data_IF_349958125415
#
_entry.id   IF_349958125415
#
_cell.length_a   1.000
_cell.length_b   1.000
_cell.length_c   1.000
_cell.angle_alpha   90.00
_cell.angle_beta   90.00
_cell.angle_gamma   90.00
#
_symmetry.space_group_name_H-M   'P 1'
#
loop_
_entity.id
_entity.type
_entity.pdbx_description
1 polymer ?
#
# COMPACT_ATOMS: atom_id res chain seq x y z
N UNK A 1 11.35 -13.14 -11.06
CA UNK A 1 10.28 -12.34 -11.90
C UNK A 1 10.73 -10.98 -12.19
N UNK A 2 10.78 -10.69 -13.47
CA UNK A 2 11.14 -9.35 -14.19
C UNK A 2 10.99 -8.23 -13.84
N UNK A 3 11.11 -6.93 -13.56
CA UNK A 3 10.56 -5.39 -13.34
C UNK A 3 8.93 -5.42 -14.12
N UNK A 4 7.91 -5.36 -13.25
CA UNK A 4 6.62 -4.90 -14.26
C UNK A 4 6.08 -3.42 -13.86
N UNK A 5 5.43 -3.19 -14.68
CA UNK A 5 4.49 -1.81 -14.31
C UNK A 5 5.48 -0.63 -13.88
N UNK A 6 4.90 0.48 -13.51
CA UNK A 6 5.66 1.77 -13.14
C UNK A 6 5.98 2.87 -14.23
N UNK A 7 5.28 2.71 -15.08
CA UNK A 7 6.01 3.24 -16.25
C UNK A 7 5.55 4.81 -15.91
N UNK A 8 4.25 5.04 -15.63
CA UNK A 8 4.04 6.18 -15.25
C UNK A 8 4.96 6.95 -13.64
N UNK A 9 5.15 5.99 -12.94
CA UNK A 9 6.46 6.46 -11.65
C UNK A 9 7.54 6.46 -12.42
N UNK A 10 8.29 5.80 -13.01
CA UNK A 10 9.26 5.83 -14.04
C UNK A 10 9.33 7.28 -14.33
N UNK A 11 8.38 7.48 -15.25
CA UNK A 11 8.32 8.52 -16.17
C UNK A 11 8.02 10.06 -16.03
N UNK A 12 7.51 9.75 -14.47
CA UNK A 12 7.99 11.25 -13.40
C UNK A 12 9.19 11.29 -12.45
N UNK A 13 9.73 10.02 -12.03
CA UNK A 13 10.73 10.03 -11.70
C UNK A 13 12.18 10.78 -12.37
N UNK A 14 12.31 10.60 -14.70
CA UNK A 14 12.84 10.76 -15.04
C UNK A 14 12.79 12.40 -15.81
N UNK A 15 11.40 13.06 -15.82
CA UNK A 15 11.07 14.05 -15.88
C UNK A 15 11.31 14.94 -14.49
N UNK A 16 11.72 14.78 -13.53
CA UNK A 16 12.24 15.61 -12.02
C UNK A 16 13.97 15.84 -12.57
N UNK A 17 14.33 14.09 -13.23
CA UNK A 17 15.97 14.44 -13.36
C UNK A 17 16.32 15.43 -14.04
N UNK A 18 15.28 15.77 -15.29
CA UNK A 18 15.27 16.67 -16.06
C UNK A 18 15.45 18.31 -15.39
N UNK A 19 14.18 18.11 -14.53
CA UNK A 19 14.07 19.41 -13.78
C UNK A 19 15.18 19.65 -12.71
N UNK A 20 15.75 18.77 -12.55
CA UNK A 20 16.98 19.04 -11.34
C UNK A 20 18.09 19.83 -12.06
N UNK A 21 18.18 19.68 -13.35
CA UNK A 21 19.23 20.24 -14.26
C UNK A 21 19.34 22.01 -14.26
N UNK A 22 17.99 22.39 -13.68
CA UNK A 22 17.65 24.09 -13.61
C UNK A 22 17.73 24.17 -12.42
N UNK A 23 17.23 23.45 -11.24
CA UNK A 23 17.14 23.49 -10.25
C UNK A 23 16.84 22.13 -9.08
N UNK A 24 17.29 22.35 -7.44
CA UNK A 24 17.01 21.24 -7.21
C UNK A 24 15.53 20.59 -6.80
N UNK A 25 15.38 19.78 -7.27
CA UNK A 25 14.06 19.04 -6.75
C UNK A 25 14.20 17.99 -5.41
N UNK A 26 13.23 18.01 -5.01
CA UNK A 26 13.11 16.99 -3.84
C UNK A 26 12.11 16.14 -3.75
N UNK A 27 12.46 14.81 -4.03
CA UNK A 27 11.68 13.87 -4.36
C UNK A 27 11.35 13.12 -3.26
N UNK A 28 9.90 12.51 -2.26
CA UNK A 28 9.31 11.93 -1.43
C UNK A 28 9.11 10.69 -2.33
N UNK A 29 9.39 9.46 -1.99
CA UNK A 29 9.18 7.87 -2.30
C UNK A 29 8.11 7.36 -1.22
N UNK A 30 7.96 6.98 -0.77
CA UNK A 30 7.27 6.25 0.37
C UNK A 30 6.12 5.01 -0.39
N UNK A 31 5.21 4.69 0.58
CA UNK A 31 4.86 3.20 0.72
C UNK A 31 4.97 2.19 1.15
N UNK A 32 4.37 1.33 1.49
CA UNK A 32 3.99 -0.10 2.13
C UNK A 32 5.92 -0.92 2.03
N UNK A 33 6.07 -1.44 3.30
CA UNK A 33 7.09 -2.28 3.21
C UNK A 33 6.46 -2.99 2.11
N UNK A 34 8.15 -3.69 0.76
CA UNK A 34 8.51 -4.45 0.38
C UNK A 34 7.11 -4.54 -1.16
N UNK A 35 7.25 -2.95 -1.50
CA UNK A 35 5.88 -2.50 -2.50
C UNK A 35 7.12 -2.72 -3.82
N UNK A 36 8.93 -2.52 -3.44
CA UNK A 36 9.21 -1.99 -4.94
C UNK A 36 9.86 -1.09 -4.79
N UNK A 37 9.86 0.20 -3.58
CA UNK A 37 10.38 1.47 -3.64
C UNK A 37 11.65 2.22 -3.89
N UNK A 38 12.66 0.83 -3.60
CA UNK A 38 14.14 0.74 -3.85
C UNK A 38 14.31 0.65 -4.96
N UNK A 39 13.49 -0.67 -5.92
CA UNK A 39 13.77 -1.03 -7.21
C UNK A 39 13.30 0.01 -8.01
N UNK A 40 12.24 0.40 -8.14
CA UNK A 40 11.32 1.70 -8.51
C UNK A 40 12.88 3.01 -8.65
N UNK A 41 13.51 3.12 -8.04
CA UNK A 41 14.56 4.12 -8.01
C UNK A 41 15.07 4.17 -8.57
N UNK A 42 16.12 2.57 -8.35
CA UNK A 42 17.56 2.17 -9.03
C UNK A 42 16.75 1.35 -10.39
N UNK A 43 15.05 1.28 -11.24
CA UNK A 43 15.27 1.09 -12.57
C UNK A 43 14.65 2.32 -13.21
N UNK A 44 14.61 3.64 -12.45
CA UNK A 44 14.04 4.58 -13.03
C UNK A 44 15.67 5.20 -13.80
N UNK A 45 16.36 4.98 -12.84
CA UNK A 45 17.94 5.67 -12.92
C UNK A 45 19.06 5.03 -13.73
N UNK A 46 18.41 3.86 -13.93
CA UNK A 46 19.79 2.63 -14.12
C UNK A 46 20.65 3.01 -15.26
N UNK A 47 20.88 4.10 -15.92
CA UNK A 47 21.65 4.85 -17.08
C UNK A 47 22.45 5.66 -16.28
N UNK A 48 21.95 6.57 -14.78
CA UNK A 48 22.29 7.22 -14.36
C UNK A 48 23.29 7.26 -13.13
N UNK A 49 24.35 8.13 -12.94
CA UNK A 49 25.40 7.93 -11.85
C UNK A 49 24.41 8.27 -10.42
N UNK A 50 24.14 7.38 -9.47
CA UNK A 50 23.49 7.89 -8.54
C UNK A 50 24.20 7.74 -7.37
N UNK A 51 24.50 8.27 -6.32
CA UNK A 51 25.45 8.60 -4.85
C UNK A 51 23.86 8.04 -4.30
N UNK A 52 23.91 6.16 -3.06
CA UNK A 52 23.30 5.59 -2.85
C UNK A 52 24.09 5.62 -1.16
N UNK A 53 23.03 6.35 -0.63
CA UNK A 53 22.55 6.66 0.76
C UNK A 53 21.78 5.19 1.90
N UNK A 54 22.41 4.73 2.49
CA UNK A 54 21.52 4.15 2.97
C UNK A 54 21.58 4.42 4.58
N UNK A 55 20.67 5.16 5.08
CA UNK A 55 20.23 5.10 6.92
C UNK A 55 20.31 3.92 7.46
N UNK A 56 21.31 2.99 8.05
CA UNK A 56 21.51 2.15 8.88
C UNK A 56 21.44 2.38 10.52
N UNK A 57 20.96 2.11 11.12
CA UNK A 57 21.03 1.65 12.90
C UNK A 57 22.35 1.99 13.71
N UNK A 58 23.04 2.97 12.90
CA UNK A 58 24.24 3.03 14.18
C UNK A 58 24.79 4.45 14.10
N UNK A 59 26.07 4.86 14.28
CA UNK A 59 26.38 6.07 15.36
C UNK A 59 26.28 7.03 13.59
N UNK A 60 26.11 8.20 13.80
CA UNK A 60 26.54 9.01 12.91
C UNK A 60 27.36 9.44 11.90
N UNK A 61 28.42 9.63 12.50
CA UNK A 61 29.90 9.34 12.10
C UNK A 61 29.82 7.81 11.58
N UNK A 62 29.58 6.94 12.24
CA UNK A 62 29.91 5.78 10.87
C UNK A 62 29.10 5.53 9.96
N UNK A 63 28.21 6.15 9.33
CA UNK A 63 27.37 6.40 8.82
C UNK A 63 27.88 7.60 7.78
N UNK A 64 28.34 8.60 8.40
CA UNK A 64 29.25 9.73 7.72
C UNK A 64 30.65 9.25 6.73
N UNK A 65 31.23 8.28 7.39
CA UNK A 65 32.18 7.57 6.85
C UNK A 65 32.02 6.85 5.45
N UNK A 66 30.43 5.97 5.72
CA UNK A 66 30.45 5.03 4.74
C UNK A 66 29.63 6.07 3.22
N UNK A 67 29.31 7.16 3.60
CA UNK A 67 28.97 8.45 2.92
C UNK A 67 29.98 9.02 1.97
N UNK A 68 30.59 8.70 3.03
CA UNK A 68 31.96 9.94 1.77
C UNK A 68 32.79 8.81 1.18
N UNK A 69 32.85 7.42 1.56
CA UNK A 69 33.26 6.41 0.41
C UNK A 69 32.73 6.39 -0.51
N UNK A 70 31.61 6.41 -0.49
CA UNK A 70 30.62 6.30 -1.92
C UNK A 70 30.34 7.68 -2.37
N UNK A 71 30.82 8.78 -2.01
CA UNK A 71 31.10 10.14 -2.72
C UNK A 71 32.62 9.78 -3.66
N UNK A 72 33.65 9.15 -2.59
CA UNK A 72 35.20 8.90 -3.44
C UNK A 72 34.92 8.50 -4.68
N UNK A 73 34.07 6.89 -4.44
CA UNK A 73 34.26 6.31 -5.18
C UNK A 73 33.22 6.41 -6.80
N UNK A 74 32.32 7.10 -6.46
CA UNK A 74 31.10 7.46 -7.59
C UNK A 74 31.50 8.86 -7.75
N UNK A 75 32.14 10.12 -7.51
CA UNK A 75 32.26 11.58 -7.96
C UNK A 75 34.01 11.54 -8.48
N UNK A 76 34.91 10.96 -7.90
CA UNK A 76 36.89 10.65 -8.40
C UNK A 76 36.87 12.03 -7.37
N UNK A 77 36.37 12.20 -6.39
CA UNK A 77 36.29 13.75 -5.70
C UNK A 77 37.41 13.23 -4.30
N UNK A 78 38.32 13.37 -4.22
CA UNK A 78 39.29 13.55 -2.92
C UNK A 78 38.25 14.56 -1.43
N UNK A 79 38.27 13.39 -0.23
CA UNK A 79 36.96 13.70 0.98
C UNK A 79 37.29 15.26 1.44
N UNK A 80 36.73 15.23 1.82
CA UNK A 80 36.73 16.74 3.07
C UNK A 80 37.35 16.25 4.53
N UNK A 81 38.23 14.93 4.35
CA UNK A 81 39.00 14.52 5.71
C UNK A 81 37.31 13.57 6.62
N UNK A 82 37.78 14.02 7.94
CA UNK A 82 36.91 13.03 8.97
C UNK A 82 35.54 14.07 9.09
N UNK A 83 34.42 13.64 8.24
CA UNK A 83 32.95 14.55 9.24
C UNK A 83 32.74 13.80 10.13
N UNK A 84 31.71 14.01 11.16
CA UNK A 84 31.10 12.71 12.17
C UNK A 84 29.45 13.60 12.22
N UNK A 85 29.30 14.37 11.00
CA UNK A 85 27.68 15.28 11.21
C UNK A 85 27.28 14.78 9.35
N UNK A 86 26.19 14.21 9.31
CA UNK A 86 25.68 14.39 7.69
C UNK A 86 25.13 15.37 7.29
N UNK A 87 24.51 16.43 8.19
CA UNK A 87 24.79 18.29 7.96
C UNK A 87 25.55 18.51 6.81
N UNK A 88 26.29 18.16 7.36
CA UNK A 88 27.53 18.69 6.87
C UNK A 88 28.35 18.18 5.28
N UNK A 89 28.06 17.22 5.06
CA UNK A 89 28.19 16.26 3.76
C UNK A 89 27.19 16.45 2.74
N UNK A 90 25.93 16.70 3.38
CA UNK A 90 24.40 17.02 2.90
C UNK A 90 24.69 18.73 2.22
N UNK A 91 25.51 19.50 2.90
CA UNK A 91 25.86 21.01 2.45
C UNK A 91 27.05 20.57 1.39
N UNK A 92 27.65 20.20 1.78
CA UNK A 92 28.98 19.65 0.96
C UNK A 92 28.35 19.29 -0.60
N UNK A 93 27.50 17.98 -0.90
CA UNK A 93 27.01 18.36 -2.09
C UNK A 93 25.96 19.17 -2.15
N UNK A 94 25.21 19.86 -1.62
CA UNK A 94 24.61 21.51 -2.02
C UNK A 94 25.24 22.04 -2.81
N UNK A 95 26.68 22.30 -2.33
CA UNK A 95 27.20 23.34 -2.59
C UNK A 95 28.22 22.65 -3.87
N UNK A 96 28.21 21.78 -3.75
CA UNK A 96 29.04 21.03 -5.39
C UNK A 96 27.86 20.76 -6.10
N UNK A 97 26.60 20.56 -6.25
CA UNK A 97 25.91 20.39 -7.57
C UNK A 97 25.37 22.14 -7.62
N UNK A 98 25.85 22.84 -7.27
CA UNK A 98 26.00 24.03 -8.31
C UNK A 98 26.80 24.17 -9.74
N UNK A 99 28.04 23.45 -9.80
CA UNK A 99 28.86 23.18 -10.67
C UNK A 99 28.95 22.23 -11.07
N UNK A 100 27.83 21.17 -11.15
CA UNK A 100 27.65 19.80 -11.72
C UNK A 100 26.28 19.50 -10.82
N UNK A 101 25.86 18.91 -12.09
CA UNK A 101 24.57 18.01 -11.58
C UNK A 101 24.96 16.72 -11.00
N UNK A 102 23.55 16.61 -9.24
CA UNK A 102 24.46 15.45 -8.60
C UNK A 102 22.69 14.26 -8.43
N UNK A 103 22.37 13.18 -8.68
CA UNK A 103 21.60 12.58 -8.41
C UNK A 103 22.16 11.80 -7.24
N UNK A 104 21.14 12.18 -5.26
CA UNK A 104 21.10 11.50 -4.65
C UNK A 104 20.33 10.73 -3.97
N UNK A 105 20.40 9.56 -3.80
CA UNK A 105 19.19 8.96 -3.32
C UNK A 105 19.57 8.94 -1.67
N UNK A 106 18.93 8.54 -0.86
CA UNK A 106 18.54 7.68 0.49
C UNK A 106 17.48 7.18 0.93
N UNK A 107 18.22 5.90 1.27
CA UNK A 107 16.58 5.20 1.26
C UNK A 107 16.92 5.14 3.07
N UNK A 108 15.76 4.75 3.51
CA UNK A 108 15.45 4.23 4.86
C UNK A 108 15.24 5.97 5.31
N UNK A 109 15.31 6.96 5.31
CA UNK A 109 15.31 8.11 5.24
C UNK A 109 15.01 8.35 6.92
N UNK A 110 13.97 7.56 7.10
CA UNK A 110 13.03 8.14 8.24
C UNK A 110 13.58 7.46 9.57
N UNK A 111 15.18 6.43 9.54
CA UNK A 111 16.00 6.15 10.35
C UNK A 111 17.26 7.12 11.11
N UNK A 112 16.65 7.95 10.44
CA UNK A 112 17.72 9.54 10.93
C UNK A 112 16.80 10.03 12.42
N UNK A 113 15.34 9.78 13.01
CA UNK A 113 14.61 10.09 13.57
C UNK A 113 15.35 9.43 15.07
N UNK A 114 15.91 8.17 14.54
CA UNK A 114 16.62 7.07 15.84
C UNK A 114 18.33 7.95 15.85
N UNK A 115 19.11 8.23 14.88
CA UNK A 115 20.06 8.56 14.25
C UNK A 115 20.47 9.51 15.09
N UNK A 116 19.90 10.50 14.53
CA UNK A 116 19.63 12.16 14.89
C UNK A 116 18.78 13.30 14.16
N UNK A 117 18.07 13.09 15.21
CA UNK A 117 16.51 13.67 14.93
C UNK A 117 17.24 15.39 13.94
N UNK A 118 18.06 16.02 14.79
CA UNK A 118 18.02 17.21 13.96
C UNK A 118 18.67 17.53 12.69
N UNK A 119 18.89 16.24 11.91
CA UNK A 119 19.00 16.14 10.44
C UNK A 119 18.38 16.90 10.09
N UNK A 120 16.69 16.60 10.77
CA UNK A 120 16.11 17.12 9.55
C UNK A 120 15.75 18.93 9.86
N UNK A 121 16.31 19.56 10.83
CA UNK A 121 16.19 20.85 10.95
C UNK A 121 17.30 21.39 9.83
N UNK A 122 18.76 20.85 10.07
CA UNK A 122 19.99 20.92 9.21
C UNK A 122 19.46 20.84 7.83
N UNK A 123 19.11 19.98 7.44
CA UNK A 123 18.68 20.02 5.75
C UNK A 123 17.77 20.87 5.70
N UNK A 124 16.71 21.17 6.42
CA UNK A 124 15.65 22.12 5.91
C UNK A 124 16.53 23.48 5.74
N UNK A 125 17.35 23.95 7.19
CA UNK A 125 18.10 25.14 6.22
C UNK A 125 19.09 24.89 5.29
N UNK A 126 19.94 24.48 5.13
CA UNK A 126 20.68 23.89 3.78
C UNK A 126 19.88 23.72 3.07
N UNK A 127 18.93 23.19 2.90
CA UNK A 127 17.85 23.09 1.52
C UNK A 127 17.42 24.65 1.05
N UNK A 128 16.89 25.52 1.70
CA UNK A 128 16.24 26.49 1.88
C UNK A 128 17.41 27.52 1.55
N UNK A 129 18.78 27.12 1.58
CA UNK A 129 19.64 28.08 1.20
C UNK A 129 20.35 27.86 -0.24
N UNK A 130 20.05 26.54 -0.93
CA UNK A 130 20.91 26.46 -1.82
C UNK A 130 20.23 26.13 -2.99
N UNK A 131 19.00 25.42 -2.60
CA UNK A 131 17.64 25.02 -3.90
C UNK A 131 17.11 25.83 -4.98
N UNK A 132 17.34 26.84 -4.88
CA UNK A 132 17.67 27.63 -6.10
C UNK A 132 18.69 27.93 -7.06
N UNK A 133 19.75 27.56 -6.92
CA UNK A 133 21.20 27.60 -7.28
C UNK A 133 21.95 26.25 -7.59
N UNK A 134 21.52 25.03 -6.48
CA UNK A 134 21.55 23.78 -6.68
C UNK A 134 21.17 23.08 -7.81
N UNK A 135 22.15 22.03 -8.33
CA UNK A 135 21.24 20.96 -9.71
C UNK A 135 21.30 19.77 -8.90
N UNK A 136 20.40 19.48 -7.81
CA UNK A 136 20.45 18.43 -7.14
C UNK A 136 18.87 17.31 -7.50
N UNK A 137 19.35 15.80 -7.73
CA UNK A 137 17.70 15.48 -7.88
C UNK A 137 18.13 14.32 -6.40
N UNK A 138 17.53 14.74 -5.16
CA UNK A 138 17.64 14.80 -4.02
C UNK A 138 15.96 13.58 -4.21
N UNK A 139 16.07 12.37 -4.25
CA UNK A 139 15.63 11.37 -3.86
C UNK A 139 15.57 10.62 -2.37
N UNK A 140 14.39 10.65 -1.42
CA UNK A 140 14.39 10.37 -0.17
C UNK A 140 13.24 8.62 -0.41
N UNK A 141 13.57 7.92 0.69
CA UNK A 141 12.62 6.49 0.72
C UNK A 141 12.44 5.97 1.38
N UNK A 142 11.54 5.61 2.19
CA UNK A 142 11.21 5.61 3.72
C UNK A 142 10.29 4.13 3.24
N UNK A 143 10.28 3.31 4.57
CA UNK A 143 9.40 2.08 4.17
C UNK A 143 8.43 1.89 6.00
N UNK A 144 8.56 2.84 6.82
CA UNK A 144 7.47 3.13 7.99
C UNK A 144 6.68 4.52 7.43
N UNK A 145 5.33 4.04 6.63
CA UNK A 145 4.79 5.22 5.95
C UNK A 145 4.30 5.95 6.99
N UNK A 146 3.46 5.59 8.15
CA UNK A 146 3.64 7.06 9.38
C UNK A 146 4.37 7.73 9.71
N UNK A 147 5.61 7.47 9.78
CA UNK A 147 7.26 8.37 10.22
C UNK A 147 6.76 9.65 8.62
N UNK A 148 6.93 8.61 7.11
CA UNK A 148 7.23 9.36 6.47
C UNK A 148 6.25 10.53 6.52
N UNK A 149 4.84 10.09 6.65
CA UNK A 149 3.53 10.97 6.45
C UNK A 149 4.17 11.84 7.28
N UNK A 150 4.90 11.57 8.52
CA UNK A 150 4.77 12.50 9.49
C UNK A 150 5.99 13.84 9.22
N UNK A 151 6.83 13.39 8.65
CA UNK A 151 8.33 14.14 8.43
C UNK A 151 7.71 15.38 7.42
N UNK A 152 7.11 14.53 6.54
CA UNK A 152 6.87 15.84 5.27
C UNK A 152 5.40 16.38 4.99
N UNK A 153 4.43 15.29 5.67
CA UNK A 153 2.84 16.21 5.66
C UNK A 153 2.78 17.32 7.14
N UNK A 154 3.18 16.89 7.88
CA UNK A 154 3.18 17.58 9.30
C UNK A 154 3.21 18.54 9.50
N UNK A 155 3.07 19.81 9.62
CA UNK A 155 2.74 21.35 9.71
C UNK A 155 4.36 21.86 10.70
N UNK A 156 4.12 21.11 11.75
CA UNK A 156 5.00 20.88 12.73
C UNK A 156 6.57 20.66 12.54
N UNK A 157 6.68 19.51 11.55
CA UNK A 157 8.17 19.04 11.19
C UNK A 157 8.60 19.85 10.22
N UNK A 158 10.06 19.83 10.30
CA UNK A 158 11.27 20.75 9.54
C UNK A 158 10.97 20.67 8.26
N UNK A 159 10.86 19.65 7.51
CA UNK A 159 11.07 19.53 6.01
C UNK A 159 9.53 19.50 5.57
N UNK A 160 8.59 19.95 6.41
CA UNK A 160 6.90 20.11 5.64
C UNK A 160 7.13 21.01 4.76
N UNK A 161 6.58 20.44 3.70
CA UNK A 161 6.54 21.19 2.38
C UNK A 161 7.73 21.46 1.38
N UNK A 162 8.60 20.80 1.74
CA UNK A 162 10.06 21.18 1.02
C UNK A 162 10.01 20.39 -0.09
N UNK A 163 9.19 19.36 0.04
CA UNK A 163 9.42 18.05 -1.57
C UNK A 163 8.94 18.74 -2.27
N UNK A 164 9.53 18.73 -3.60
CA UNK A 164 9.41 19.24 -4.85
C UNK A 164 7.57 18.11 -5.81
N UNK A 165 8.30 16.83 -5.25
CA UNK A 165 7.40 15.62 -5.58
C UNK A 165 7.56 14.55 -4.78
N UNK A 166 5.81 13.98 -3.90
CA UNK A 166 5.36 13.55 -3.02
C UNK A 166 4.55 12.24 -3.54
N UNK A 167 5.75 10.93 -3.83
CA UNK A 167 5.16 9.52 -5.09
C UNK A 167 4.86 8.58 -3.46
N UNK A 168 3.79 7.93 -3.68
CA UNK A 168 3.08 6.80 -3.06
C UNK A 168 3.00 5.63 -3.85
N UNK A 169 3.65 4.72 -3.99
CA UNK A 169 3.84 3.66 -4.61
C UNK A 169 2.69 2.87 -4.12
N UNK A 170 1.79 2.38 -4.84
CA UNK A 170 0.66 1.81 -4.41
C UNK A 170 0.96 0.01 -4.94
N UNK A 171 0.43 -1.00 -4.42
CA UNK A 171 0.16 -2.58 -5.12
C UNK A 171 0.15 -2.28 -6.49
N UNK A 172 0.55 -3.45 -7.21
CA UNK A 172 -0.23 -4.16 -8.35
C UNK A 172 -1.18 -4.29 -8.21
N UNK A 173 -2.05 -3.49 -9.21
CA UNK A 173 -3.57 -3.13 -9.98
C UNK A 173 -3.57 -5.22 -10.68
N UNK A 174 -5.04 -5.29 -10.17
CA UNK A 174 -5.73 -6.11 -11.30
C UNK A 174 -5.06 -6.75 -12.50
N UNK A 175 -5.01 -5.42 -13.65
CA UNK A 175 -4.69 -5.89 -14.42
C UNK A 175 -2.65 -6.14 -14.94
N UNK A 176 -2.02 -5.66 -14.11
CA UNK A 176 -0.83 -6.32 -14.05
C UNK A 176 -0.68 -7.71 -13.27
N UNK A 177 -1.48 -7.70 -12.12
CA UNK A 177 -1.47 -9.39 -11.11
C UNK A 177 -1.91 -10.28 -13.05
N UNK A 178 -2.65 -9.76 -14.22
CA UNK A 178 -3.37 -10.89 -15.10
C UNK A 178 -2.46 -10.97 -16.12
N UNK A 179 -0.89 -9.57 -16.22
CA UNK A 179 0.37 -9.61 -17.31
C UNK A 179 1.31 -10.68 -16.42
N UNK A 180 1.32 -10.65 -15.51
CA UNK A 180 1.98 -11.57 -14.26
C UNK A 180 1.88 -12.77 -14.71
N UNK A 181 0.37 -13.02 -14.24
CA UNK A 181 0.02 -14.24 -14.62
C UNK A 181 -0.06 -15.18 -15.98
N UNK A 182 0.04 -14.00 -16.82
CA UNK A 182 -0.57 -14.83 -18.70
C UNK A 182 1.11 -14.95 -18.86
N UNK A 183 2.11 -14.25 -18.26
CA UNK A 183 3.80 -14.68 -18.71
C UNK A 183 4.34 -15.95 -18.14
N UNK A 184 4.17 -15.99 -16.90
CA UNK A 184 4.34 -17.36 -15.52
C UNK A 184 3.40 -18.23 -16.18
N UNK A 185 2.25 -18.07 -15.85
CA UNK A 185 1.34 -19.30 -16.13
C UNK A 185 0.52 -19.15 -17.34
N UNK A 186 0.53 -19.22 -18.32
CA UNK A 186 -0.44 -18.76 -19.33
C UNK A 186 -1.45 -19.74 -19.47
N UNK A 187 -1.47 -21.10 -18.79
CA UNK A 187 -2.82 -21.44 -18.26
C UNK A 187 -3.67 -21.37 -17.05
N UNK A 188 -3.21 -20.17 -16.27
CA UNK A 188 -3.56 -19.76 -15.13
C UNK A 188 -5.55 -19.72 -15.03
N UNK A 189 -6.23 -19.68 -14.29
CA UNK A 189 -7.46 -20.05 -13.99
C UNK A 189 -7.90 -18.81 -13.27
N UNK A 190 -9.23 -18.24 -13.28
CA UNK A 190 -9.82 -17.23 -12.50
C UNK A 190 -9.72 -17.22 -10.75
N UNK A 191 -9.69 -18.89 -10.52
CA UNK A 191 -9.26 -19.19 -9.00
C UNK A 191 -7.95 -18.57 -8.98
N UNK A 192 -7.07 -19.05 -9.69
CA UNK A 192 -5.51 -19.07 -9.61
C UNK A 192 -4.92 -17.19 -9.43
N UNK A 193 -5.89 -16.48 -10.08
CA UNK A 193 -5.59 -14.95 -10.51
C UNK A 193 -5.99 -14.43 -8.73
N UNK A 194 -7.30 -14.82 -8.55
CA UNK A 194 -8.12 -14.55 -7.56
C UNK A 194 -7.39 -14.81 -6.26
N UNK A 195 -6.37 -16.08 -6.20
CA UNK A 195 -5.55 -16.53 -4.79
C UNK A 195 -4.47 -15.53 -4.80
N UNK A 196 -3.88 -15.51 -5.84
CA UNK A 196 -2.79 -14.59 -6.28
C UNK A 196 -2.93 -12.77 -5.53
N UNK A 197 -4.25 -12.07 -5.93
CA UNK A 197 -4.96 -11.13 -5.43
C UNK A 197 -5.16 -11.22 -4.08
N UNK A 198 -5.49 -12.08 -3.41
CA UNK A 198 -5.99 -12.42 -2.11
C UNK A 198 -4.60 -12.77 -1.30
N UNK A 199 -4.13 -13.59 -1.73
CA UNK A 199 -3.11 -13.71 -0.89
C UNK A 199 -2.08 -12.40 -0.60
N UNK A 200 -1.35 -12.20 -1.31
CA UNK A 200 -0.37 -11.28 -1.63
C UNK A 200 -0.55 -9.33 -1.71
N UNK A 201 -2.32 -9.11 -1.82
CA UNK A 201 -2.85 -7.84 -2.02
C UNK A 201 -1.68 -7.20 -3.40
N UNK A 202 -1.08 -7.83 -4.28
CA UNK A 202 -0.78 -6.92 -5.49
C UNK A 202 0.62 -6.62 -4.52
N UNK A 203 1.53 -6.74 -3.67
CA UNK A 203 2.66 -6.24 -3.32
C UNK A 203 3.63 -6.94 -3.93
N UNK A 204 4.69 -6.55 -4.18
CA UNK A 204 5.14 -6.56 -5.22
C UNK A 204 6.40 -7.96 -4.75
N UNK A 205 6.71 -7.92 -3.48
CA UNK A 205 7.59 -8.57 -3.25
C UNK A 205 7.15 -10.47 -2.76
N UNK A 206 5.77 -9.99 -2.57
CA UNK A 206 4.83 -10.90 -2.27
C UNK A 206 4.49 -11.91 -3.62
N UNK A 207 4.31 -11.32 -4.82
CA UNK A 207 3.98 -12.03 -5.93
C UNK A 207 5.24 -12.24 -6.26
N UNK A 208 6.46 -11.78 -6.34
CA UNK A 208 7.98 -11.87 -6.66
C UNK A 208 8.06 -13.33 -6.20
N UNK A 209 8.02 -13.49 -5.01
CA UNK A 209 8.42 -14.50 -4.37
C UNK A 209 7.60 -16.23 -4.35
N UNK A 210 6.59 -15.85 -4.93
CA UNK A 210 5.19 -16.71 -5.57
C UNK A 210 5.74 -17.36 -6.99
N UNK A 211 6.22 -16.03 -8.00
CA UNK A 211 6.48 -16.36 -8.96
C UNK A 211 7.80 -17.17 -9.05
N UNK A 212 8.70 -17.19 -8.48
CA UNK A 212 10.01 -16.90 -8.32
C UNK A 212 10.44 -19.06 -7.79
N UNK A 213 9.42 -18.72 -7.29
CA UNK A 213 8.81 -20.01 -6.50
C UNK A 213 8.25 -21.15 -7.51
N UNK A 214 7.74 -21.06 -8.64
CA UNK A 214 6.94 -21.57 -9.77
C UNK A 214 5.44 -21.45 -8.78
N UNK A 215 5.10 -21.10 -7.79
CA UNK A 215 3.79 -21.19 -7.42
C UNK A 215 2.75 -20.11 -7.86
N UNK A 216 2.21 -20.87 -8.99
CA UNK A 216 1.41 -19.48 -9.87
C UNK A 216 0.06 -20.24 -9.60
N UNK A 217 -0.61 -21.66 -9.23
CA UNK A 217 -1.41 -21.94 -9.01
C UNK A 217 -2.02 -21.88 -7.48
N UNK A 218 -3.41 -21.92 -6.91
CA UNK A 218 -3.96 -21.56 -5.68
C UNK A 218 -3.23 -22.51 -4.90
N UNK A 219 -3.36 -24.06 -4.90
CA UNK A 219 -2.48 -24.73 -4.10
C UNK A 219 -1.24 -24.80 -4.06
N UNK A 220 -0.67 -24.50 -4.95
CA UNK A 220 1.25 -24.13 -4.96
C UNK A 220 1.63 -22.88 -3.81
N UNK A 221 0.68 -21.71 -4.32
CA UNK A 221 0.60 -20.65 -3.69
C UNK A 221 0.38 -20.89 -1.99
N UNK A 222 -0.65 -21.50 -1.41
CA UNK A 222 -1.16 -21.71 -0.12
C UNK A 222 0.30 -22.53 0.00
N UNK A 223 0.69 -23.98 -0.65
CA UNK A 223 1.62 -24.27 -0.09
C UNK A 223 2.60 -24.08 0.23
N UNK A 224 2.99 -22.85 -0.47
CA UNK A 224 4.46 -22.06 -0.41
C UNK A 224 4.18 -20.98 0.77
N UNK A 225 3.26 -20.59 1.02
CA UNK A 225 3.01 -19.85 2.33
C UNK A 225 3.00 -20.37 3.29
N UNK A 226 2.42 -21.68 3.39
CA UNK A 226 2.18 -22.55 4.54
C UNK A 226 3.16 -23.21 4.86
N UNK A 227 4.29 -23.52 4.93
CA UNK A 227 5.51 -24.40 5.40
C UNK A 227 6.33 -23.71 6.17
N UNK A 228 7.34 -24.70 6.75
CA UNK A 228 8.25 -24.63 7.80
C UNK A 228 8.83 -23.36 6.89
N UNK A 229 9.84 -22.73 7.68
CA UNK A 229 10.45 -21.20 7.22
C UNK A 229 10.10 -20.49 6.22
N UNK A 230 8.78 -20.48 5.74
CA UNK A 230 8.18 -19.19 4.89
C UNK A 230 8.33 -17.88 5.22
N UNK A 231 8.42 -17.12 4.94
CA UNK A 231 8.81 -15.95 5.02
C UNK A 231 7.42 -14.75 5.91
N UNK A 232 6.42 -15.85 4.61
CA UNK A 232 5.18 -15.19 5.05
C UNK A 232 4.53 -14.65 6.12
N UNK A 233 4.77 -16.16 7.03
CA UNK A 233 4.49 -16.31 8.10
C UNK A 233 4.72 -15.14 9.35
N UNK A 234 5.96 -14.90 9.59
CA UNK A 234 6.10 -13.59 10.40
C UNK A 234 5.97 -12.22 9.66
N UNK A 235 5.87 -12.14 8.66
CA UNK A 235 6.18 -11.09 7.67
C UNK A 235 5.14 -10.17 8.23
N UNK A 236 3.66 -10.24 8.79
CA UNK A 236 2.48 -9.36 8.89
C UNK A 236 3.54 -8.96 9.94
N UNK A 237 3.44 -9.61 11.10
CA UNK A 237 3.59 -9.28 12.28
C UNK A 237 4.95 -8.21 12.57
N UNK A 238 5.85 -8.89 12.07
CA UNK A 238 7.78 -7.85 11.68
C UNK A 238 7.24 -6.25 11.43
N UNK A 239 5.85 -6.43 10.07
CA UNK A 239 6.04 -4.76 9.30
C UNK A 239 4.82 -4.65 10.10
N UNK A 240 4.37 -4.35 11.11
CA UNK A 240 3.24 -4.16 11.96
C UNK A 240 4.14 -3.47 13.31
N UNK A 241 4.74 -4.16 13.57
CA UNK A 241 5.36 -3.85 15.07
C UNK A 241 6.50 -2.74 14.91
N UNK A 242 7.27 -2.59 13.21
CA UNK A 242 7.85 -1.56 13.29
C UNK A 242 6.94 -0.41 12.81
N UNK A 243 5.51 -0.60 12.74
CA UNK A 243 4.80 0.65 12.34
C UNK A 243 4.14 1.45 14.03
N UNK A 244 3.57 -0.12 14.75
CA UNK A 244 2.50 0.24 15.45
C UNK A 244 3.61 0.57 17.04
N UNK A 245 4.98 0.05 17.00
CA UNK A 245 5.59 -0.01 18.10
C UNK A 245 5.12 -0.92 19.30
N UNK A 246 5.21 -0.05 20.77
CA UNK A 246 4.98 -1.07 21.85
C UNK A 246 3.55 -1.48 22.06
N UNK A 247 2.55 -0.34 21.33
CA UNK A 247 0.88 -0.72 21.17
C UNK A 247 0.56 -2.07 20.82
N UNK A 248 1.35 -2.27 20.16
CA UNK A 248 0.98 -3.36 18.57
C UNK A 248 0.07 -4.78 19.23
N UNK A 249 -0.03 -4.67 20.91
CA UNK A 249 -1.03 -6.00 21.11
C UNK A 249 -2.86 -5.45 20.77
N UNK A 250 -2.92 -4.47 21.15
CA UNK A 250 -4.41 -3.67 20.75
C UNK A 250 -4.56 -3.75 19.49
N UNK A 251 -3.92 -3.08 18.79
CA UNK A 251 -3.79 -2.54 17.02
C UNK A 251 -3.99 -4.29 17.06
N UNK A 252 -3.34 -5.39 17.17
CA UNK A 252 -3.53 -6.28 16.52
C UNK A 252 -4.82 -7.23 16.60
N UNK A 253 -5.26 -7.18 18.31
CA UNK A 253 -6.80 -7.30 18.46
C UNK A 253 -7.76 -6.62 17.45
N UNK A 254 -7.76 -5.72 17.30
CA UNK A 254 -8.61 -4.88 16.21
C UNK A 254 -8.42 -5.35 14.98
N UNK A 255 -7.91 -5.27 14.84
CA UNK A 255 -7.16 -5.95 12.92
C UNK A 255 -7.85 -6.98 12.49
N UNK A 256 -7.28 -8.20 14.00
CA UNK A 256 -7.95 -10.29 13.95
C UNK A 256 -9.33 -10.14 13.76
N UNK A 257 -10.24 -8.63 15.12
CA UNK A 257 -11.60 -8.68 14.68
C UNK A 257 -12.09 -8.63 13.22
N UNK A 258 -11.70 -7.67 12.95
CA UNK A 258 -11.90 -6.74 11.24
C UNK A 258 -11.63 -7.93 10.40
N UNK A 259 -10.41 -8.74 10.59
CA UNK A 259 -10.70 -9.89 9.53
C UNK A 259 -11.27 -11.30 9.42
N UNK A 260 -12.05 -11.27 10.58
CA UNK A 260 -13.05 -12.38 10.93
C UNK A 260 -14.45 -11.51 10.37
N UNK A 261 -14.45 -10.78 10.27
CA UNK A 261 -15.79 -10.10 9.40
C UNK A 261 -16.59 -9.02 10.86
N UNK A 262 -15.93 -8.54 11.57
CA UNK A 262 -16.55 -7.50 12.72
C UNK A 262 -16.04 -6.67 12.06
N UNK A 263 -16.76 -5.94 11.40
CA UNK A 263 -16.67 -4.46 10.41
C UNK A 263 -17.32 -3.02 11.66
N UNK A 264 -18.32 -3.83 12.53
CA UNK A 264 -18.79 -2.17 13.50
C UNK A 264 -18.08 -2.32 14.63
N UNK A 265 -17.61 -0.69 15.13
CA UNK A 265 -17.01 -0.31 16.10
C UNK A 265 -17.54 -1.31 17.26
N UNK A 266 -18.91 -1.38 17.45
CA UNK A 266 -19.64 -1.78 18.87
C UNK A 266 -19.42 -3.53 18.55
N UNK A 267 -19.13 -4.33 17.55
CA UNK A 267 -18.36 -5.70 17.94
C UNK A 267 -17.50 -5.85 18.11
N UNK A 268 -16.45 -4.58 17.43
CA UNK A 268 -14.91 -4.40 18.08
C UNK A 268 -14.57 -4.31 19.16
N UNK A 269 -15.55 -3.47 19.88
CA UNK A 269 -15.25 -3.40 21.36
C UNK A 269 -15.56 -4.55 22.36
N UNK A 270 -16.66 -4.85 21.40
CA UNK A 270 -17.00 -6.22 22.25
C UNK A 270 -15.89 -7.36 22.55
N UNK A 271 -15.10 -7.53 21.24
CA UNK A 271 -14.68 -8.29 21.39
C UNK A 271 -12.76 -7.79 22.03
N UNK A 272 -12.49 -6.90 21.88
CA UNK A 272 -11.24 -6.06 22.61
C UNK A 272 -11.67 -6.07 24.19
N UNK A 273 -12.27 -5.68 24.63
CA UNK A 273 -13.06 -5.23 25.66
C UNK A 273 -12.51 -3.97 26.49
N UNK A 274 -12.63 -2.92 25.82
CA UNK A 274 -12.41 -1.54 25.88
C UNK A 274 -12.50 -0.65 24.40
N UNK A 275 -12.62 0.40 24.87
CA UNK A 275 -12.78 1.63 23.83
C UNK A 275 -11.85 1.61 22.94
N UNK A 276 -12.08 1.43 21.74
CA UNK A 276 -11.01 1.82 20.28
C UNK A 276 -11.05 2.82 19.61
N UNK A 277 -12.07 3.73 19.91
CA UNK A 277 -11.95 5.16 19.19
C UNK A 277 -10.97 5.70 19.09
N UNK A 278 -9.94 5.88 19.76
CA UNK A 278 -8.36 7.17 19.68
C UNK A 278 -8.00 5.92 18.85
N UNK A 279 -7.66 4.53 18.45
CA UNK A 279 -6.95 3.24 18.19
C UNK A 279 -7.16 3.04 16.90
N UNK A 280 -8.83 3.06 16.14
CA UNK A 280 -9.22 3.08 14.99
C UNK A 280 -9.09 4.89 14.01
N UNK A 281 -8.69 5.59 15.04
CA UNK A 281 -8.60 7.06 14.20
C UNK A 281 -7.53 6.79 13.84
N UNK A 282 -6.13 6.24 14.58
CA UNK A 282 -4.77 6.40 14.25
C UNK A 282 -4.47 5.24 13.08
N UNK A 283 -5.28 3.57 13.01
CA UNK A 283 -5.14 2.79 12.23
C UNK A 283 -5.30 3.18 10.75
N UNK A 284 -6.46 4.35 10.55
CA UNK A 284 -6.94 4.85 9.42
C UNK A 284 -6.51 6.11 8.93
N UNK A 285 -6.02 6.81 10.02
CA UNK A 285 -5.21 8.03 9.52
C UNK A 285 -3.68 8.80 9.63
N UNK A 286 -3.44 7.70 10.42
CA UNK A 286 -2.19 8.06 10.73
C UNK A 286 -1.23 6.41 9.76
N UNK A 287 -1.84 5.39 10.41
CA UNK A 287 -1.28 4.05 9.90
C UNK A 287 -1.60 3.72 8.14
N UNK A 288 -2.81 4.07 7.96
CA UNK A 288 -3.40 3.45 6.53
C UNK A 288 -3.96 2.09 6.67
N UNK A 289 -3.88 1.32 7.67
CA UNK A 289 -4.54 0.40 7.27
C UNK A 289 -5.54 -0.38 7.54
N UNK A 290 -6.68 0.52 7.91
CA UNK A 290 -7.82 0.20 7.60
C UNK A 290 -8.16 1.29 7.09
N UNK A 291 -9.75 1.45 6.08
CA UNK A 291 -10.39 2.03 5.96
C UNK A 291 -11.73 2.37 6.79
N UNK A 292 -12.47 3.30 6.87
CA UNK A 292 -13.52 3.42 7.25
C UNK A 292 -14.75 3.72 6.26
N UNK A 293 -15.34 3.07 5.51
CA UNK A 293 -15.97 2.75 5.06
C UNK A 293 -17.53 3.28 4.90
N UNK A 294 -18.21 4.05 4.52
CA UNK A 294 -20.08 4.25 4.65
C UNK A 294 -21.00 4.13 3.30
N UNK A 295 -21.90 3.81 3.48
CA UNK A 295 -22.47 3.74 2.40
C UNK A 295 -22.52 5.15 1.55
N UNK A 296 -22.63 4.60 0.11
CA UNK A 296 -22.33 5.78 -1.09
C UNK A 296 -23.48 6.61 -1.08
N UNK A 297 -23.29 7.96 -0.91
CA UNK A 297 -23.92 8.78 -0.93
C UNK A 297 -24.68 9.46 0.54
N UNK A 298 -24.14 8.75 1.48
CA UNK A 298 -24.45 9.12 2.89
C UNK A 298 -23.13 10.04 2.97
N UNK A 299 -23.95 11.31 4.76
CA UNK A 299 -23.18 12.14 4.55
C UNK A 299 -22.14 11.65 5.60
N UNK A 300 -20.88 12.74 5.28
CA UNK A 300 -19.76 12.23 6.09
C UNK A 300 -19.69 12.09 7.90
N UNK A 301 -21.16 12.63 8.47
CA UNK A 301 -21.49 12.55 9.57
C UNK A 301 -22.30 11.36 9.90
N UNK A 302 -22.27 10.45 9.37
CA UNK A 302 -22.62 9.15 9.66
C UNK A 302 -22.69 8.15 10.18
N UNK A 303 -23.28 7.48 11.38
CA UNK A 303 -22.42 6.74 12.15
C UNK A 303 -22.61 4.73 11.58
N UNK A 304 -23.13 4.84 10.82
CA UNK A 304 -23.72 3.96 9.30
C UNK A 304 -22.20 3.51 9.12
N UNK A 305 -20.94 3.36 9.68
CA UNK A 305 -19.86 2.57 8.85
C UNK A 305 -19.31 1.63 9.10
N UNK A 306 -18.68 0.79 8.65
CA UNK A 306 -17.86 -0.13 8.63
C UNK A 306 -16.30 0.09 8.06
N UNK A 307 -15.71 -1.21 9.49
CA UNK A 307 -14.18 -0.71 9.05
C UNK A 307 -13.69 -1.98 8.43
N UNK A 308 -12.57 -2.09 7.52
CA UNK A 308 -12.20 -2.91 6.60
C UNK A 308 -10.25 -2.92 6.67
N UNK A 309 -9.97 -4.02 6.58
CA UNK A 309 -8.48 -3.64 6.19
C UNK A 309 -8.00 -3.40 4.91
N UNK A 310 -7.22 -2.36 4.57
CA UNK A 310 -7.56 -2.53 3.17
C UNK A 310 -6.23 -2.76 2.19
N UNK A 311 -5.62 -4.18 3.01
CA UNK A 311 -4.39 -4.42 2.43
C UNK A 311 -5.08 -6.27 2.45
N UNK A 312 -5.34 -7.02 1.28
CA UNK A 312 -5.58 -8.31 1.47
C UNK A 312 -4.88 -9.21 2.26
N UNK A 313 -3.20 -8.82 1.94
CA UNK A 313 -2.25 -9.99 2.78
C UNK A 313 -2.37 -9.32 3.94
N UNK A 314 -2.59 -8.50 4.72
CA UNK A 314 -3.11 -7.94 6.51
C UNK A 314 -4.28 -9.49 5.91
N UNK A 315 -5.35 -8.73 5.67
CA UNK A 315 -6.71 -9.56 5.89
C UNK A 315 -6.37 -10.72 5.94
N UNK A 316 -5.97 -11.85 4.76
CA UNK A 316 -5.54 -13.15 4.85
C UNK A 316 -4.37 -13.99 6.18
N UNK A 317 -3.72 -12.64 6.29
CA UNK A 317 -2.93 -13.07 7.54
C UNK A 317 -3.14 -12.95 8.71
N UNK A 318 -3.61 -11.92 9.09
CA UNK A 318 -5.27 -12.20 10.31
C UNK A 318 -6.26 -13.11 10.58
N UNK A 319 -6.94 -13.39 9.44
CA UNK A 319 -7.68 -14.58 9.19
C UNK A 319 -7.01 -16.01 9.51
N UNK A 320 -6.16 -16.08 8.62
CA UNK A 320 -5.52 -17.37 8.46
C UNK A 320 -4.29 -17.85 9.47
N UNK A 321 -3.44 -16.75 9.51
CA UNK A 321 -2.16 -16.97 9.85
C UNK A 321 -1.99 -16.77 11.64
N UNK A 322 -2.33 -15.82 11.76
CA UNK A 322 -2.35 -14.98 12.98
C UNK A 322 -3.23 -15.38 13.87
N UNK A 323 -4.18 -15.99 13.25
CA UNK A 323 -5.44 -16.74 14.08
C UNK A 323 -5.14 -18.21 14.78
N UNK A 324 -4.09 -18.87 13.98
CA UNK A 324 -4.44 -20.31 13.98
C UNK A 324 -2.24 -20.21 14.14
N UNK A 325 -2.13 -19.26 14.85
CA UNK A 325 -0.89 -19.18 15.27
C UNK A 325 -0.47 -20.14 16.18
N UNK A 326 -0.89 -20.68 16.85
CA UNK A 326 -0.39 -21.69 18.08
C UNK A 326 -0.88 -23.55 17.28
N UNK A 327 -1.40 -23.47 15.98
CA UNK A 327 -0.95 -24.57 15.03
C UNK A 327 0.37 -24.50 14.24
N UNK A 328 0.66 -23.57 13.97
CA UNK A 328 2.20 -22.96 13.16
C UNK A 328 3.26 -23.23 14.25
N UNK A 329 3.11 -22.63 15.56
CA UNK A 329 4.10 -22.95 16.37
C UNK A 329 4.18 -24.70 16.82
N UNK A 330 3.35 -25.43 16.62
CA UNK A 330 3.65 -26.72 16.63
C UNK A 330 3.92 -27.38 15.11
N UNK A 331 4.14 -26.51 14.36
CA UNK A 331 4.42 -27.15 12.96
C UNK A 331 3.48 -27.91 12.38
N UNK A 332 2.06 -27.33 12.64
CA UNK A 332 0.92 -29.00 11.86
C UNK A 332 0.05 -27.87 11.03
N UNK A 333 1.19 -27.56 9.78
CA UNK A 333 0.83 -26.81 8.73
C UNK A 333 -0.24 -27.02 7.70
N UNK A 334 -0.86 -28.66 7.62
CA UNK A 334 -1.24 -29.45 6.74
C UNK A 334 -2.70 -29.07 7.63
N UNK A 335 -2.95 -28.70 8.61
CA UNK A 335 -3.81 -28.58 9.53
C UNK A 335 -4.70 -26.91 9.26
N UNK A 336 -3.64 -26.01 9.36
CA UNK A 336 -3.74 -24.60 8.62
C UNK A 336 -4.47 -24.78 7.15
N UNK A 337 -3.67 -25.28 6.41
CA UNK A 337 -3.74 -25.66 4.87
C UNK A 337 -5.58 -26.05 5.11
N UNK A 338 -5.92 -27.39 5.72
CA UNK A 338 -6.97 -27.74 5.54
C UNK A 338 -8.54 -26.47 6.11
N UNK A 339 -7.87 -25.87 7.03
CA UNK A 339 -8.97 -24.66 7.64
C UNK A 339 -8.61 -23.58 6.10
N UNK A 340 -7.79 -23.57 5.67
CA UNK A 340 -7.74 -22.46 4.99
C UNK A 340 -8.49 -22.83 3.42
N UNK A 341 -8.39 -23.99 3.33
CA UNK A 341 -9.42 -24.31 1.88
C UNK A 341 -10.81 -24.93 2.52
N UNK A 342 -11.06 -24.98 3.63
CA UNK A 342 -12.35 -25.15 4.08
C UNK A 342 -13.17 -23.59 3.98
N UNK A 343 -12.78 -22.80 4.12
CA UNK A 343 -12.78 -21.41 4.28
C UNK A 343 -12.52 -20.39 3.46
N UNK A 344 -11.75 -20.77 2.64
CA UNK A 344 -11.49 -20.04 1.04
C UNK A 344 -12.95 -19.14 0.57
N UNK A 345 -13.41 -20.13 -0.04
CA UNK A 345 -14.85 -19.60 -1.69
C UNK A 345 -15.53 -18.54 0.07
N UNK A 346 -15.71 -18.33 0.90
CA UNK A 346 -16.42 -17.28 1.80
C UNK A 346 -15.19 -16.11 2.02
N UNK A 347 -13.80 -16.55 2.36
CA UNK A 347 -12.91 -15.30 2.11
C UNK A 347 -13.12 -14.59 0.94
N UNK A 348 -12.73 -15.52 -0.40
CA UNK A 348 -12.17 -14.84 -1.55
C UNK A 348 -13.40 -14.44 -2.28
N UNK A 349 -14.65 -14.56 -1.75
CA UNK A 349 -16.14 -13.67 -2.06
C UNK A 349 -15.79 -12.38 -1.71
N UNK A 350 -15.42 -11.64 -0.76
CA UNK A 350 -14.73 -10.46 -0.83
C UNK A 350 -13.90 -9.75 -1.07
N UNK A 351 -12.87 -10.87 -1.58
CA UNK A 351 -11.80 -10.66 -2.39
C UNK A 351 -12.27 -10.25 -3.55
N UNK A 352 -13.21 -11.27 -4.32
CA UNK A 352 -13.66 -10.40 -5.63
C UNK A 352 -14.61 -9.55 -5.89
N UNK A 353 -14.92 -9.21 -4.61
CA UNK A 353 -15.95 -7.33 -4.40
C UNK A 353 -14.52 -6.33 -4.70
N UNK A 354 -14.01 -6.90 -3.87
CA UNK A 354 -12.79 -5.68 -3.76
C UNK A 354 -11.84 -6.16 -5.56
N UNK A 355 -11.85 -6.87 -5.95
CA UNK A 355 -11.20 -7.26 -7.42
C UNK A 355 -11.81 -5.95 -8.24
N UNK A 356 -13.37 -6.36 -8.53
CA UNK A 356 -13.86 -5.89 -9.29
C UNK A 356 -14.13 -4.31 -9.40
N UNK A 357 -14.33 -3.89 -7.99
CA UNK A 357 -14.25 -2.89 -7.52
C UNK A 357 -13.05 -1.89 -7.83
N UNK A 358 -11.91 -2.45 -7.63
CA UNK A 358 -10.89 -2.16 -8.49
C UNK A 358 -10.55 -2.09 -10.02
N UNK A 359 -10.95 -3.26 -10.32
CA UNK A 359 -11.40 -3.06 -12.22
C UNK A 359 -12.20 -1.40 -12.51
N UNK A 360 -13.15 -1.53 -12.21
CA UNK A 360 -13.79 -0.30 -12.27
C UNK A 360 -13.50 0.70 -12.19
N UNK A 361 -12.24 1.09 -10.81
CA UNK A 361 -11.38 2.06 -10.39
C UNK A 361 -10.49 2.12 -11.41
N UNK A 362 -9.87 1.18 -12.25
CA UNK A 362 -8.70 1.41 -12.88
C UNK A 362 -9.65 1.79 -14.51
N UNK A 363 -10.76 1.63 -14.78
CA UNK A 363 -11.20 1.56 -16.28
C UNK A 363 -11.36 3.24 -16.63
N UNK A 364 -11.35 4.22 -15.46
CA UNK A 364 -11.75 5.36 -15.29
C UNK A 364 -13.04 5.95 -16.21
N UNK A 365 -14.26 4.93 -16.01
CA UNK A 365 -15.18 5.11 -16.53
C UNK A 365 -16.33 5.69 -15.53
N UNK A 366 -15.95 5.77 -14.69
CA UNK A 366 -16.91 6.22 -13.86
C UNK A 366 -16.33 7.41 -12.43
N UNK A 367 -17.26 8.29 -12.52
CA UNK A 367 -17.29 9.47 -11.75
C UNK A 367 -17.04 9.29 -10.08
N UNK A 368 -17.67 8.39 -9.58
CA UNK A 368 -17.78 7.98 -8.31
C UNK A 368 -18.26 6.56 -8.15
N UNK A 369 -17.36 5.64 -7.33
CA UNK A 369 -17.54 4.23 -6.86
C UNK A 369 -17.73 3.96 -5.56
N UNK A 370 -18.72 2.85 -5.28
CA UNK A 370 -18.69 2.83 -3.77
C UNK A 370 -19.20 1.47 -3.77
N UNK A 371 -19.80 1.33 -2.38
CA UNK A 371 -21.03 0.17 -1.94
C UNK A 371 -22.42 0.59 -1.14
N UNK A 372 -23.23 0.38 -1.06
CA UNK A 372 -24.36 0.71 -0.28
C UNK A 372 -24.86 -0.57 0.41
N UNK A 373 -25.22 -0.08 1.87
CA UNK A 373 -26.22 -0.88 2.64
C UNK A 373 -26.92 0.13 3.49
N UNK A 374 -27.95 -0.48 3.58
CA UNK A 374 -29.03 0.24 4.72
C UNK A 374 -28.39 0.07 6.47
N UNK A 375 -29.16 0.90 6.96
CA UNK A 375 -29.06 0.81 8.75
C UNK A 375 -29.30 -0.40 9.55
N UNK A 376 -29.95 -1.35 9.08
CA UNK A 376 -30.11 -2.58 9.78
C UNK A 376 -29.14 -3.73 9.28
N UNK A 377 -28.55 -3.38 8.07
CA UNK A 377 -27.51 -4.11 7.29
C UNK A 377 -28.62 -5.31 6.22
N UNK A 378 -30.19 -5.06 5.93
CA UNK A 378 -30.74 -6.23 5.70
C UNK A 378 -30.43 -6.08 4.04
N UNK A 379 -30.20 -5.01 3.58
CA UNK A 379 -29.80 -4.60 2.35
C UNK A 379 -28.52 -4.10 1.67
N UNK A 380 -27.86 -4.91 0.65
CA UNK A 380 -26.60 -4.78 0.17
C UNK A 380 -26.07 -4.67 -0.75
N UNK A 381 -25.89 -3.50 -1.74
CA UNK A 381 -25.23 -3.54 -3.04
C UNK A 381 -23.85 -3.49 -2.84
N UNK A 382 -23.03 -4.13 -3.56
CA UNK A 382 -21.87 -4.79 -3.32
C UNK A 382 -21.13 -3.36 -4.07
N UNK A 383 -21.54 -3.18 -5.57
CA UNK A 383 -21.06 -2.09 -6.22
C UNK A 383 -21.92 -0.98 -6.38
N UNK A 384 -22.22 0.45 -6.01
CA UNK A 384 -23.00 1.14 -7.17
C UNK A 384 -21.59 2.42 -7.59
N UNK A 385 -21.71 2.65 -8.99
CA UNK A 385 -20.94 2.79 -9.92
C UNK A 385 -21.58 3.97 -10.79
N UNK A 386 -20.96 5.34 -10.40
CA UNK A 386 -21.63 6.60 -11.21
C UNK A 386 -21.06 7.47 -12.24
N UNK A 387 -21.44 7.57 -13.09
CA UNK A 387 -20.98 8.15 -14.30
C UNK A 387 -22.17 9.57 -14.46
N UNK A 388 -21.67 10.77 -13.54
CA UNK A 388 -22.22 12.05 -13.12
C UNK A 388 -22.27 12.66 -14.89
N UNK A 389 -21.21 12.41 -15.77
CA UNK A 389 -20.80 13.34 -17.06
C UNK A 389 -22.18 13.05 -17.62
N UNK A 390 -22.58 11.31 -17.94
CA UNK A 390 -23.51 11.14 -18.95
C UNK A 390 -24.78 10.67 -18.08
N UNK A 391 -24.96 10.49 -17.15
CA UNK A 391 -26.17 10.84 -16.09
C UNK A 391 -26.51 9.07 -16.34
N UNK A 392 -25.45 8.55 -15.84
CA UNK A 392 -25.12 6.82 -15.89
C UNK A 392 -25.19 6.15 -14.46
N UNK A 393 -26.09 5.30 -14.21
CA UNK A 393 -25.53 4.15 -12.81
C UNK A 393 -25.76 2.60 -12.94
N UNK A 394 -24.60 2.23 -12.75
CA UNK A 394 -24.83 0.58 -12.63
C UNK A 394 -24.62 0.02 -11.54
N UNK A 395 -25.23 -0.91 -10.79
CA UNK A 395 -25.51 -1.26 -9.93
C UNK A 395 -24.99 -3.10 -9.68
N UNK A 396 -24.47 -3.61 -9.00
CA UNK A 396 -23.45 -4.82 -9.49
C UNK A 396 -23.55 -5.50 -8.19
N UNK A 397 -23.67 -6.87 -8.66
CA UNK A 397 -24.05 -8.02 -7.19
C UNK A 397 -22.54 -8.62 -8.05
N UNK A 398 -21.84 -8.93 -6.82
CA UNK A 398 -20.52 -9.91 -7.14
C UNK A 398 -20.54 -11.44 -6.39
N UNK A 399 -20.63 -11.74 -7.28
CA UNK A 399 -20.76 -13.75 -6.84
C UNK A 399 -19.92 -14.30 -7.60
N UNK A 400 -18.89 -15.52 -6.76
CA UNK A 400 -17.86 -16.62 -7.07
C UNK A 400 -18.32 -17.28 -8.30
N UNK A 401 -19.54 -17.66 -8.23
CA UNK A 401 -20.09 -18.43 -9.21
C UNK A 401 -21.27 -17.68 -10.41
N UNK A 402 -21.44 -17.56 -11.55
CA UNK A 402 -22.58 -16.62 -12.03
C UNK A 402 -23.97 -17.27 -11.87
N UNK A 403 -24.19 -18.43 -11.58
CA UNK A 403 -25.54 -19.01 -11.35
C UNK A 403 -26.27 -19.04 -10.08
N UNK A 404 -25.58 -18.23 -9.42
CA UNK A 404 -26.08 -17.56 -8.20
C UNK A 404 -26.40 -15.95 -8.20
N UNK A 405 -26.19 -15.74 -8.65
CA UNK A 405 -26.59 -14.35 -9.11
C UNK A 405 -28.18 -13.79 -9.63
N UNK A 406 -28.88 -13.85 -8.67
CA UNK A 406 -30.09 -13.27 -8.81
C UNK A 406 -30.38 -11.59 -9.26
N UNK A 407 -30.88 -11.38 -10.50
CA UNK A 407 -31.47 -10.41 -10.77
C UNK A 407 -32.59 -9.83 -9.98
N UNK A 408 -33.50 -10.39 -9.91
CA UNK A 408 -34.44 -10.10 -9.26
C UNK A 408 -34.58 -9.28 -7.51
N UNK A 409 -33.56 -10.32 -6.89
CA UNK A 409 -33.44 -9.67 -5.63
C UNK A 409 -32.20 -8.27 -5.89
N UNK A 410 -31.43 -8.16 -6.97
CA UNK A 410 -30.50 -6.67 -7.06
C UNK A 410 -31.82 -5.65 -7.35
N UNK A 411 -32.48 -5.80 -8.30
CA UNK A 411 -33.86 -5.08 -8.63
C UNK A 411 -34.61 -4.46 -7.32
N UNK A 412 -34.92 -5.74 -6.25
CA UNK A 412 -35.51 -4.97 -5.56
C UNK A 412 -34.62 -4.29 -4.45
N UNK A 413 -33.27 -4.15 -3.97
CA UNK A 413 -32.54 -3.84 -3.38
C UNK A 413 -32.02 -2.38 -4.27
N UNK A 414 -32.19 -2.19 -5.06
CA UNK A 414 -32.25 -0.89 -5.98
C UNK A 414 -33.40 -0.24 -6.08
N UNK A 415 -34.56 -0.85 -5.53
CA UNK A 415 -35.78 -0.16 -5.45
C UNK A 415 -35.34 0.78 -3.74
N UNK A 416 -35.24 -0.24 -2.71
CA UNK A 416 -34.95 0.09 -1.72
C UNK A 416 -33.86 1.23 -1.87
N UNK A 417 -32.78 1.07 -2.34
CA UNK A 417 -31.71 2.19 -2.53
C UNK A 417 -32.01 3.60 -3.23
N UNK A 418 -33.38 3.38 -4.19
CA UNK A 418 -33.41 4.69 -5.00
C UNK A 418 -34.39 5.30 -4.11
N UNK A 419 -34.98 4.80 -3.36
CA UNK A 419 -36.27 5.14 -2.15
C UNK A 419 -35.92 6.06 -1.12
N UNK A 420 -34.36 5.58 -0.56
CA UNK A 420 -33.65 6.10 0.62
C UNK A 420 -33.30 6.83 0.14
N UNK A 421 -32.52 6.90 -0.40
CA UNK A 421 -31.29 8.06 -1.37
C UNK A 421 -32.28 9.41 -2.42
N UNK A 422 -32.76 8.74 -3.05
CA UNK A 422 -33.73 9.80 -4.25
C UNK A 422 -32.42 9.92 -5.07
N UNK A 423 -31.69 9.02 -5.03
CA UNK A 423 -30.95 9.13 -6.60
C UNK A 423 -31.07 8.74 -7.46
N UNK A 424 -30.33 9.15 -8.85
CA UNK A 424 -30.88 8.51 -10.00
C UNK A 424 -32.00 8.46 -10.14
N UNK A 425 -33.05 9.41 -10.17
CA UNK A 425 -34.33 9.40 -10.70
C UNK A 425 -34.43 9.86 -12.44
N UNK A 426 -33.60 10.43 -12.98
CA UNK A 426 -33.31 10.79 -14.29
C UNK A 426 -32.03 9.94 -14.65
N UNK A 427 -30.98 9.03 -14.17
CA UNK A 427 -30.51 8.16 -14.78
C UNK A 427 -30.83 7.16 -15.61
N UNK A 428 -29.88 7.15 -16.67
CA UNK A 428 -29.95 5.71 -16.94
C UNK A 428 -29.78 4.67 -16.39
N UNK A 429 -30.18 3.87 -15.70
CA UNK A 429 -29.83 2.55 -14.50
C UNK A 429 -29.73 1.13 -15.34
N UNK A 430 -28.48 0.86 -14.91
CA UNK A 430 -28.58 -0.87 -15.57
C UNK A 430 -28.18 -1.51 -14.26
N UNK A 431 -28.04 -2.77 -14.04
CA UNK A 431 -27.70 -3.56 -13.48
C UNK A 431 -26.78 -4.93 -14.25
N UNK A 432 -26.37 -4.90 -12.88
CA UNK A 432 -24.77 -6.45 -13.17
C UNK A 432 -24.83 -7.29 -12.45
N UNK A 433 -24.62 -8.66 -12.70
CA UNK A 433 -23.95 -9.88 -12.00
C UNK A 433 -22.34 -9.96 -12.53
N UNK A 434 -21.33 -9.72 -11.47
CA UNK A 434 -20.00 -10.12 -12.00
C UNK A 434 -19.76 -11.16 -10.89
N UNK A 435 -18.91 -12.34 -11.83
CA UNK A 435 -18.34 -13.43 -10.99
C UNK A 435 -17.29 -14.11 -11.27
N UNK A 436 -16.73 -14.66 -11.17
CA UNK A 436 -15.08 -15.43 -11.62
C UNK A 436 -15.45 -15.51 -12.91
N UNK A 437 -16.07 -15.82 -13.65
CA UNK A 437 -16.50 -15.94 -15.10
C UNK A 437 -15.69 -14.70 -15.72
N UNK A 438 -16.09 -13.42 -15.12
CA UNK A 438 -15.44 -11.91 -16.02
C UNK A 438 -14.08 -11.15 -15.27
N UNK A 439 -13.33 -12.09 -14.29
CA UNK A 439 -12.27 -11.94 -14.57
C UNK A 439 -11.18 -11.98 -15.43
#
# INVERSE_FOLDING_TARGET
MRFFDRTEEIASLKEILELSKSNAQFTVVTGRRRIGKTSLVWKAYEDEPILYFFVARKAESDLCTDYIQEIENKLGIPTMGRVERFPEIFEYLMKLSIERPITLFIDEFQEFFKVNKSVYSDMQRIWDMYHTKAHINLIVCGSIFSMMTKIFKDKKEPLYNRQTRFMSIKPFIPAVLKEIMAEYNPNYTSEDLLALYSFTGGVAKYVQLLVDAGATTKTKMLNHIIKADSVFLGEGKAILIEEFGKDYGVYFSILSAIARGKTLRSEIEQIVGREIGGYLTKLEKEYEVITKNQPIFEKSSTKNVRYTIEDNFFTFWFRFIYKYNYMLEIENYDAVKTIINRDYETFSGKMLERYFKRVLMESKAYTRIGSWWDRKGENEIDIVAENELNDEAVFIEVKRKEENFDADALNEKVDVFTRATGKFKDYTVSQKGLSMTDM
#
